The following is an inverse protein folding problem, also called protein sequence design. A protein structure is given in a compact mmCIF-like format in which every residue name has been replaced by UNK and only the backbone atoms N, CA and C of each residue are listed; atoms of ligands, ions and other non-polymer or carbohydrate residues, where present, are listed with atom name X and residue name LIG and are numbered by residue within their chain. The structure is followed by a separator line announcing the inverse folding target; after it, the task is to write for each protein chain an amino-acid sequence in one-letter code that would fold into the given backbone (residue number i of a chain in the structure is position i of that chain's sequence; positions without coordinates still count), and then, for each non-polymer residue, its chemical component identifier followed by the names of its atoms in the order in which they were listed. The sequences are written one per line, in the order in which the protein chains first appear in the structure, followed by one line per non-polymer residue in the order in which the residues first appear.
data_IF_549135833916
#
_entry.id   IF_549135833916
#
_cell.length_a   1.000
_cell.length_b   1.000
_cell.length_c   1.000
_cell.angle_alpha   90.00
_cell.angle_beta   90.00
_cell.angle_gamma   90.00
#
_symmetry.space_group_name_H-M   'P 1'
#
loop_
_entity.id
_entity.type
_entity.pdbx_description
1 polymer ?
#
# COMPACT_ATOMS: atom_id res chain seq x y z
N UNK A 1 -9.73 -9.16 -15.50
CA UNK A 1 -8.87 -9.98 -14.37
C UNK A 1 -7.81 -9.93 -15.23
N UNK A 2 -7.10 -10.30 -14.43
CA UNK A 2 -5.60 -10.81 -14.95
C UNK A 2 -5.91 -12.31 -14.74
N UNK A 3 -5.20 -13.23 -16.17
CA UNK A 3 -5.14 -14.82 -16.21
C UNK A 3 -3.92 -15.28 -14.76
N UNK A 4 -4.09 -16.09 -13.99
CA UNK A 4 -2.99 -16.19 -13.17
C UNK A 4 -2.79 -15.32 -11.78
N UNK A 5 -3.69 -14.11 -11.88
CA UNK A 5 -3.53 -12.98 -10.83
C UNK A 5 -5.23 -13.50 -9.79
N UNK A 6 -5.01 -13.68 -8.61
CA UNK A 6 -6.15 -13.27 -7.82
C UNK A 6 -6.03 -12.00 -6.43
N UNK A 7 -7.40 -11.33 -6.86
CA UNK A 7 -7.38 -10.40 -5.93
C UNK A 7 -7.81 -10.68 -4.74
N UNK A 8 -7.85 -9.98 -3.64
CA UNK A 8 -8.46 -10.24 -2.24
C UNK A 8 -8.30 -9.39 -1.41
N UNK A 9 -9.89 -8.61 -1.38
CA UNK A 9 -10.12 -7.16 -0.79
C UNK A 9 -9.93 -8.05 1.05
N UNK A 10 -9.70 -6.41 1.66
CA UNK A 10 -8.99 -6.94 3.24
C UNK A 10 -10.51 -6.50 3.91
N UNK A 11 -11.14 -5.87 3.20
CA UNK A 11 -12.98 -5.29 3.49
C UNK A 11 -14.11 -5.37 2.09
N UNK A 12 -15.45 -6.18 1.74
CA UNK A 12 -15.78 -6.03 1.22
C UNK A 12 -17.15 -5.22 1.15
N UNK A 13 -16.85 -3.97 1.98
CA UNK A 13 -18.34 -3.62 2.02
C UNK A 13 -17.71 -1.98 3.12
N UNK A 14 -18.05 -1.28 3.26
CA UNK A 14 -18.18 -0.12 3.82
C UNK A 14 -18.17 -0.26 5.74
N UNK A 15 -16.86 -0.35 6.57
CA UNK A 15 -17.16 -0.99 7.76
C UNK A 15 -15.30 -0.70 7.92
N UNK A 16 -15.11 -0.67 8.95
CA UNK A 16 -13.31 -0.52 9.87
C UNK A 16 -13.22 -1.57 9.73
N UNK A 17 -11.86 -1.72 9.66
CA UNK A 17 -10.63 -2.82 9.23
C UNK A 17 -9.91 -2.09 10.05
N UNK A 18 -9.23 -2.73 11.31
CA UNK A 18 -7.96 -1.89 12.25
C UNK A 18 -6.51 -2.26 11.41
N UNK A 19 -5.80 -1.51 11.01
CA UNK A 19 -4.80 -1.63 10.07
C UNK A 19 -4.09 -2.97 10.37
N UNK A 20 -3.80 -3.17 11.37
CA UNK A 20 -2.80 -3.88 11.49
C UNK A 20 -3.59 -5.84 10.98
N UNK A 21 -4.91 -5.69 11.39
CA UNK A 21 -5.81 -6.50 11.22
C UNK A 21 -5.97 -6.87 9.27
N UNK A 22 -5.18 -6.23 8.38
CA UNK A 22 -5.53 -5.83 7.25
C UNK A 22 -4.36 -6.57 6.61
N UNK A 23 -3.39 -6.39 7.38
CA UNK A 23 -1.61 -6.90 7.40
C UNK A 23 -2.31 -8.43 7.18
N UNK A 24 -2.32 -8.85 8.60
CA UNK A 24 -2.83 -10.34 8.79
C UNK A 24 -3.69 -11.31 8.02
N UNK A 25 -4.80 -10.16 7.50
CA UNK A 25 -5.67 -10.89 6.34
C UNK A 25 -4.70 -11.03 5.28
N UNK A 26 -3.91 -10.51 4.95
CA UNK A 26 -3.08 -10.36 3.70
C UNK A 26 -1.75 -11.91 3.81
N UNK A 27 -1.39 -11.91 5.28
CA UNK A 27 -0.53 -12.83 5.49
C UNK A 27 -1.58 -14.31 5.68
N UNK A 28 -2.32 -14.18 6.15
CA UNK A 28 -3.54 -15.27 6.05
C UNK A 28 -3.48 -16.25 4.35
N UNK A 29 -4.24 -15.37 4.00
CA UNK A 29 -4.73 -15.74 2.48
C UNK A 29 -2.94 -15.90 1.64
N UNK A 30 -1.70 -15.71 2.33
CA UNK A 30 -0.65 -15.51 1.87
C UNK A 30 -0.43 -14.72 0.37
N UNK A 31 -0.65 -13.31 0.64
CA UNK A 31 -0.58 -12.88 -0.41
C UNK A 31 0.76 -12.55 -1.27
N UNK A 32 1.01 -12.57 -2.04
CA UNK A 32 2.26 -12.31 -2.99
C UNK A 32 3.02 -10.78 -3.12
N UNK A 33 1.68 -9.97 -2.59
CA UNK A 33 2.32 -8.46 -2.70
C UNK A 33 0.38 -7.83 -1.82
N UNK A 34 0.88 -6.75 -1.22
CA UNK A 34 -0.13 -6.31 -0.66
C UNK A 34 -0.25 -4.39 -1.16
N UNK A 35 -1.33 -3.82 -1.74
CA UNK A 35 -1.92 -2.84 -1.94
C UNK A 35 -2.75 -1.90 -1.06
N UNK A 36 -2.59 -1.15 -0.86
CA UNK A 36 -3.47 0.49 -0.06
C UNK A 36 -3.95 1.21 -1.08
N UNK A 37 -5.07 1.08 -1.56
CA UNK A 37 -5.20 2.35 -1.87
C UNK A 37 -6.24 3.33 -1.94
N UNK A 38 -5.86 4.97 -1.74
CA UNK A 38 -6.09 5.74 -1.09
C UNK A 38 -6.54 7.00 -2.22
N UNK A 39 -7.29 7.75 -2.01
CA UNK A 39 -7.89 9.18 -2.59
C UNK A 39 -7.67 10.08 -1.00
N UNK A 40 -7.07 11.07 -0.44
CA UNK A 40 -6.83 11.24 0.46
C UNK A 40 -7.08 12.86 0.08
N UNK A 41 -7.79 13.53 1.41
CA UNK A 41 -7.90 14.84 1.36
C UNK A 41 -6.71 15.59 2.02
N UNK A 42 -6.01 16.85 1.43
CA UNK A 42 -4.80 17.28 1.56
C UNK A 42 -4.90 18.94 1.96
N UNK A 43 -4.30 19.13 3.12
CA UNK A 43 -4.31 20.90 3.86
C UNK A 43 -5.12 21.96 2.40
N UNK A 44 -4.15 21.14 1.61
CA UNK A 44 -4.12 22.65 0.05
C UNK A 44 -4.92 22.00 -0.45
N UNK A 45 -6.16 22.76 -1.27
CA UNK A 45 -6.83 22.22 -2.09
C UNK A 45 -6.38 22.25 -3.31
N UNK A 46 -5.27 22.73 -3.59
CA UNK A 46 -4.07 22.25 -4.68
C UNK A 46 -3.68 21.84 -5.47
N UNK A 47 -3.66 20.65 -4.28
CA UNK A 47 -2.69 19.42 -4.39
C UNK A 47 -3.54 18.57 -5.27
N UNK A 48 -2.81 18.33 -6.09
CA UNK A 48 -3.13 16.72 -7.18
C UNK A 48 -2.05 15.73 -7.78
N UNK A 49 -2.63 14.83 -8.18
CA UNK A 49 -1.47 13.94 -8.88
C UNK A 49 -1.32 12.58 -7.93
N UNK A 50 -0.86 12.05 -8.54
CA UNK A 50 -0.49 10.26 -7.95
C UNK A 50 0.55 10.49 -7.31
N UNK A 51 0.91 9.53 -5.88
CA UNK A 51 2.24 8.98 -5.09
C UNK A 51 2.22 7.95 -5.10
N UNK A 52 2.95 7.44 -4.80
CA UNK A 52 3.55 6.13 -4.44
C UNK A 52 4.27 6.05 -2.75
N UNK A 53 4.03 5.09 -1.94
CA UNK A 53 4.93 4.95 -0.62
C UNK A 53 4.77 3.57 -0.78
N UNK A 54 6.00 3.57 -0.01
CA UNK A 54 6.29 2.37 0.65
C UNK A 54 7.03 2.49 2.17
N UNK A 55 6.96 1.58 2.88
CA UNK A 55 7.60 1.23 4.46
C UNK A 55 8.64 2.17 4.06
N UNK A 56 9.03 2.68 5.24
CA UNK A 56 10.52 3.09 5.72
C UNK A 56 10.89 2.78 7.71
N UNK A 57 11.62 2.14 7.99
CA UNK A 57 11.98 2.06 9.62
C UNK A 57 12.97 3.20 9.99
N UNK A 58 13.51 4.03 8.75
CA UNK A 58 14.80 4.82 9.16
C UNK A 58 14.22 6.40 9.09
N UNK A 59 12.56 6.28 9.08
CA UNK A 59 12.16 7.75 9.24
C UNK A 59 11.74 8.33 7.28
N UNK A 60 11.00 9.72 7.33
CA UNK A 60 10.44 9.18 6.18
C UNK A 60 11.23 10.46 5.26
N UNK A 61 10.68 9.93 3.93
CA UNK A 61 11.39 10.93 2.31
C UNK A 61 11.31 12.32 2.50
N UNK A 62 10.22 12.65 3.03
CA UNK A 62 9.67 13.97 2.85
C UNK A 62 8.85 14.17 4.17
N UNK A 63 8.63 15.83 4.63
CA UNK A 63 7.76 15.89 5.52
C UNK A 63 6.02 15.52 5.26
N UNK A 64 5.98 15.98 3.97
CA UNK A 64 4.57 14.84 3.12
C UNK A 64 4.10 13.62 3.31
N UNK A 65 5.13 12.97 2.92
CA UNK A 65 4.98 11.37 3.66
C UNK A 65 5.19 10.90 5.24
N UNK A 66 5.82 11.98 5.68
CA UNK A 66 5.57 11.76 7.23
C UNK A 66 4.14 12.18 7.77
N UNK A 67 3.66 13.26 7.51
CA UNK A 67 2.37 13.76 7.36
C UNK A 67 0.98 12.78 7.20
N UNK A 68 1.17 12.14 6.61
CA UNK A 68 0.11 11.54 4.81
C UNK A 68 0.31 9.87 6.48
N UNK A 69 1.23 9.50 6.60
CA UNK A 69 1.70 8.27 7.59
C UNK A 69 1.41 7.99 8.82
N UNK A 70 1.15 9.53 9.31
CA UNK A 70 0.75 10.00 10.82
C UNK A 70 -0.97 10.10 10.67
N UNK A 71 -1.33 10.66 9.27
CA UNK A 71 -2.90 10.52 9.23
C UNK A 71 -3.20 9.15 9.17
N UNK A 72 -2.84 8.51 8.32
CA UNK A 72 -2.99 7.10 8.31
C UNK A 72 -2.84 6.10 9.19
N UNK A 73 -2.30 6.35 10.36
CA UNK A 73 -2.13 5.82 11.25
C UNK A 73 -2.90 5.94 12.50
N UNK A 74 -3.46 7.06 12.58
CA UNK A 74 -4.39 7.71 13.53
C UNK A 74 -5.75 7.01 12.79
N UNK A 75 -5.72 6.19 12.19
CA UNK A 75 -7.18 6.07 12.00
C UNK A 75 -7.74 4.56 12.33
N UNK A 76 -6.88 3.78 12.84
CA UNK A 76 -6.94 2.94 14.16
C UNK A 76 -7.29 3.56 14.99
N UNK A 77 -7.03 5.15 15.97
CA UNK A 77 -7.78 5.69 17.13
C UNK A 77 -8.75 5.93 16.97
N UNK A 78 -9.47 6.90 15.20
CA UNK A 78 -10.20 7.04 15.11
C UNK A 78 -11.70 6.18 15.18
N UNK A 79 -10.75 4.43 14.26
CA UNK A 79 -11.59 3.24 14.64
C UNK A 79 -11.75 2.70 16.38
N UNK A 80 -11.29 3.26 17.15
CA UNK A 80 -11.78 2.75 18.52
C UNK A 80 -10.60 1.60 18.99
N UNK A 81 -9.94 1.52 18.04
CA UNK A 81 -8.63 0.13 18.67
C UNK A 81 -7.90 0.95 19.67
N UNK A 82 -7.66 -0.13 20.79
CA UNK A 82 -6.78 0.02 21.87
C UNK A 82 -5.51 -0.44 21.66
N UNK A 83 -4.54 0.82 21.53
CA UNK A 83 -3.40 0.56 21.10
C UNK A 83 -2.10 0.24 22.43
N UNK A 84 -2.75 -0.45 23.60
CA UNK A 84 -2.33 -0.38 24.82
C UNK A 84 -1.01 -2.24 25.17
N UNK A 85 -1.98 -2.91 24.25
CA UNK A 85 -1.72 -4.43 24.24
C UNK A 85 -0.05 -4.43 23.23
N UNK A 86 0.97 -4.12 24.03
CA UNK A 86 2.62 -4.72 23.71
C UNK A 86 3.07 -5.95 24.10
N UNK A 87 2.85 -7.29 23.39
CA UNK A 87 3.45 -8.08 23.32
C UNK A 87 4.58 -7.98 22.06
N UNK A 88 5.75 -8.06 21.94
CA UNK A 88 6.69 -7.95 21.20
C UNK A 88 8.79 -7.53 21.99
N UNK A 89 8.94 -9.24 22.45
CA UNK A 89 10.18 -8.94 22.29
C UNK A 89 11.40 -10.46 21.67
N UNK A 90 10.64 -10.98 21.05
CA UNK A 90 11.10 -12.34 21.00
C UNK A 90 11.66 -12.78 19.22
N UNK A 91 11.14 -11.82 18.34
CA UNK A 91 11.58 -12.22 17.09
C UNK A 91 12.25 -11.04 16.32
N UNK A 92 12.41 -10.31 16.92
CA UNK A 92 13.12 -9.00 16.52
C UNK A 92 14.64 -9.22 15.56
N UNK A 93 15.27 -9.68 15.81
CA UNK A 93 16.64 -9.86 14.84
C UNK A 93 16.53 -10.50 13.30
N UNK A 94 15.77 -11.41 13.22
CA UNK A 94 15.42 -12.09 11.63
C UNK A 94 14.46 -11.62 11.34
N UNK A 95 13.52 -10.80 12.18
CA UNK A 95 12.32 -9.87 11.73
C UNK A 95 13.00 -8.93 10.74
N UNK A 96 14.25 -8.36 11.06
CA UNK A 96 14.52 -7.15 10.66
C UNK A 96 15.45 -7.39 9.56
N UNK A 97 16.38 -8.59 9.00
CA UNK A 97 16.69 -8.98 7.86
C UNK A 97 15.08 -9.10 6.63
N UNK A 98 14.70 -9.63 7.19
CA UNK A 98 13.08 -9.94 6.64
C UNK A 98 12.70 -8.46 5.88
N UNK A 99 12.42 -8.02 6.70
CA UNK A 99 11.97 -6.71 6.37
C UNK A 99 13.01 -5.72 5.56
N UNK A 100 14.51 -5.62 5.97
CA UNK A 100 15.20 -4.86 4.81
C UNK A 100 14.51 -5.56 3.28
N UNK A 101 14.82 -7.04 2.96
CA UNK A 101 14.46 -7.41 1.77
C UNK A 101 13.00 -7.09 1.15
N UNK A 102 12.16 -7.15 1.94
CA UNK A 102 10.56 -6.74 1.53
C UNK A 102 10.76 -5.16 1.47
N UNK A 103 11.34 -4.49 1.74
CA UNK A 103 11.04 -2.92 1.82
C UNK A 103 11.92 -2.93 0.60
N UNK A 104 12.73 -3.22 0.18
CA UNK A 104 13.73 -2.94 -0.75
C UNK A 104 12.73 -4.06 -2.31
N UNK A 105 11.91 -4.67 -2.20
CA UNK A 105 11.10 -5.26 -3.05
C UNK A 105 9.46 -4.47 -3.23
N UNK A 106 9.51 -3.92 -2.40
CA UNK A 106 8.69 -2.49 -2.19
C UNK A 106 8.31 -1.69 -2.97
N UNK A 107 10.24 -1.16 -2.93
CA UNK A 107 10.64 0.13 -3.58
C UNK A 107 11.03 -0.55 -5.06
N UNK A 108 10.82 -1.28 -5.64
CA UNK A 108 11.06 -2.22 -7.20
C UNK A 108 9.39 -1.89 -7.31
N UNK A 109 8.45 -2.27 -6.57
CA UNK A 109 6.77 -1.96 -6.87
C UNK A 109 6.53 -1.32 -7.18
N UNK A 110 6.72 -0.18 -6.38
CA UNK A 110 6.47 1.04 -6.46
C UNK A 110 7.00 1.71 -7.38
N UNK A 111 7.93 1.35 -7.87
CA UNK A 111 8.58 2.28 -9.38
C UNK A 111 7.84 1.55 -10.12
N UNK A 112 7.72 0.76 -10.46
CA UNK A 112 6.86 0.08 -11.88
C UNK A 112 5.05 0.67 -11.76
N UNK A 113 4.73 0.90 -10.66
CA UNK A 113 3.32 1.34 -10.16
C UNK A 113 3.67 3.00 -10.38
N UNK A 114 4.58 3.46 -10.25
CA UNK A 114 4.30 4.98 -10.56
C UNK A 114 4.58 5.28 -11.40
N UNK A 115 5.61 4.82 -12.38
CA UNK A 115 5.66 4.50 -13.74
C UNK A 115 4.39 4.60 -14.36
N UNK A 116 3.60 3.71 -14.51
CA UNK A 116 2.64 3.67 -14.92
C UNK A 116 1.52 4.53 -14.97
N UNK A 117 1.04 4.92 -13.59
CA UNK A 117 0.04 6.01 -12.72
C UNK A 117 0.67 7.68 -13.60
N UNK A 118 2.00 7.46 -14.02
CA UNK A 118 2.32 8.88 -14.44
C UNK A 118 1.57 9.10 -16.17
N UNK A 119 1.66 7.75 -16.69
CA UNK A 119 0.49 7.64 -18.25
C UNK A 119 -0.67 7.70 -18.05
N UNK A 120 -1.41 7.96 -16.70
CA UNK A 120 -2.58 7.97 -16.59
C UNK A 120 -3.07 9.34 -15.81
N UNK A 121 -2.22 9.53 -15.01
CA UNK A 121 -2.80 11.11 -14.06
C UNK A 121 -1.33 11.54 -14.12
N UNK A 122 -1.15 13.12 -13.69
CA UNK A 122 -0.06 13.97 -13.28
C UNK A 122 0.48 13.15 -11.69
N UNK A 123 1.97 12.82 -11.84
CA UNK A 123 2.36 12.20 -11.08
C UNK A 123 2.69 13.63 -9.15
N UNK A 124 2.54 13.55 -8.11
CA UNK A 124 2.15 14.65 -7.32
C UNK A 124 3.65 14.36 -6.93
N UNK A 125 4.32 13.59 -6.84
CA UNK A 125 6.03 13.17 -6.89
C UNK A 125 6.51 12.00 -7.82
N UNK A 126 7.58 12.58 -8.63
CA UNK A 126 8.15 11.80 -9.04
C UNK A 126 9.07 10.51 -8.70
N UNK A 127 8.99 10.15 -7.59
CA UNK A 127 9.92 9.00 -7.00
C UNK A 127 8.84 8.71 -5.84
N UNK A 128 9.20 7.35 -5.71
CA UNK A 128 8.31 6.56 -4.79
C UNK A 128 9.02 6.74 -3.28
N UNK A 129 8.30 7.25 -2.32
CA UNK A 129 8.39 8.21 -1.30
C UNK A 129 8.35 7.12 -0.06
N UNK A 130 8.74 7.11 1.26
CA UNK A 130 8.91 6.44 2.34
C UNK A 130 8.30 7.22 3.23
N UNK A 131 7.71 6.07 3.94
CA UNK A 131 7.92 6.56 5.63
C UNK A 131 6.74 5.65 6.53
N UNK A 132 6.43 6.04 7.78
CA UNK A 132 6.22 4.31 8.86
C UNK A 132 4.65 4.55 8.73
N UNK A 133 4.22 3.97 7.49
CA UNK A 133 2.93 3.49 7.43
C UNK A 133 2.91 2.36 8.18
N UNK A 134 1.53 2.53 9.06
CA UNK A 134 1.33 1.54 10.00
C UNK A 134 0.65 -0.41 8.98
N UNK A 135 -0.12 0.41 7.83
CA UNK A 135 -0.70 -0.74 7.11
C UNK A 135 0.33 -1.48 6.35
N UNK A 136 1.22 -0.88 6.08
CA UNK A 136 2.18 -1.54 5.21
C UNK A 136 3.67 -2.68 6.06
N UNK A 137 3.12 -2.65 7.16
CA UNK A 137 4.28 -3.64 8.65
C UNK A 137 4.04 -5.06 7.95
N UNK A 138 4.06 -5.47 6.95
CA UNK A 138 4.29 -6.79 6.40
C UNK A 138 6.04 -7.46 6.53
N UNK A 139 6.12 -8.37 7.05
CA UNK A 139 7.63 -8.20 7.37
C UNK A 139 8.19 -9.49 5.66
N UNK A 140 7.44 -10.14 5.37
CA UNK A 140 7.08 -10.96 4.12
C UNK A 140 6.40 -10.80 3.03
N UNK A 141 5.78 -9.22 2.83
CA UNK A 141 4.87 -9.28 1.60
C UNK A 141 5.41 -7.76 1.27
N UNK A 142 5.80 -7.94 0.12
CA UNK A 142 6.19 -6.30 -0.71
C UNK A 142 4.67 -5.27 -0.55
N UNK A 143 4.72 -4.28 -0.25
CA UNK A 143 3.58 -3.48 -0.07
C UNK A 143 3.85 -1.82 -0.17
N UNK A 144 2.62 -1.39 -0.73
CA UNK A 144 2.59 -0.12 -1.43
C UNK A 144 1.59 0.28 -1.24
N UNK A 145 1.61 1.97 -1.04
CA UNK A 145 -0.12 2.85 -0.38
C UNK A 145 0.05 3.54 -1.99
N UNK A 146 -0.62 3.65 -2.12
CA UNK A 146 -0.77 4.50 -3.55
C UNK A 146 -1.88 5.46 -3.64
N UNK A 147 -1.76 6.85 -3.35
CA UNK A 147 -2.23 7.92 -3.52
C UNK A 147 -2.79 8.00 -5.33
N UNK A 148 -3.76 7.80 -5.65
CA UNK A 148 -4.22 7.80 -6.76
C UNK A 148 -4.85 9.79 -7.20
N UNK A 149 -5.14 10.22 -6.36
CA UNK A 149 -5.12 11.60 -6.51
C UNK A 149 -5.68 12.15 -5.20
N UNK A 150 -5.77 13.81 -5.17
CA UNK A 150 -6.44 14.37 -3.95
C UNK A 150 -7.98 14.96 -3.93
N UNK A 151 -8.96 13.86 -2.94
CA UNK A 151 -10.38 14.50 -2.92
C UNK A 151 -10.35 16.10 -2.42
N UNK A 152 -9.58 16.43 -2.31
CA UNK A 152 -9.69 18.15 -1.49
C UNK A 152 -9.22 18.86 -3.15
N UNK A 153 -9.20 18.49 -3.99
CA UNK A 153 -8.83 19.03 -5.52
C UNK A 153 -10.23 18.75 -5.55
N UNK A 154 -11.09 19.76 -6.19
CA UNK A 154 -12.29 19.76 -6.93
C UNK A 154 -12.33 19.03 -8.24
N UNK A 155 -11.26 19.15 -9.15
CA UNK A 155 -10.76 18.79 -10.57
C UNK A 155 -10.61 17.11 -10.49
N UNK A 156 -10.17 16.85 -9.20
CA UNK A 156 -9.67 15.66 -8.73
C UNK A 156 -11.02 14.54 -8.52
N UNK A 157 -11.45 14.89 -7.22
CA UNK A 157 -12.44 14.29 -6.86
C UNK A 157 -13.70 14.34 -7.86
N UNK A 158 -13.85 14.96 -8.70
CA UNK A 158 -14.61 15.08 -10.35
C UNK A 158 -14.21 14.06 -11.04
N UNK A 159 -13.01 13.76 -11.31
CA UNK A 159 -12.36 12.39 -12.10
C UNK A 159 -12.49 11.79 -11.48
N UNK A 160 -12.54 11.22 -10.08
CA UNK A 160 -12.26 10.17 -9.27
C UNK A 160 -13.81 9.45 -9.10
N UNK A 161 -14.84 10.39 -9.64
CA UNK A 161 -15.83 9.51 -9.55
C UNK A 161 -16.49 9.31 -11.27
N UNK A 162 -15.60 9.43 -11.98
CA UNK A 162 -15.91 8.95 -13.33
C UNK A 162 -15.37 7.83 -13.43
N UNK A 163 -16.32 6.42 -13.85
CA UNK A 163 -15.88 5.21 -13.57
C UNK A 163 -14.75 5.02 -15.27
N UNK A 164 -14.84 5.53 -16.15
CA UNK A 164 -13.72 5.70 -17.17
C UNK A 164 -12.55 5.89 -16.73
N UNK A 165 -12.02 7.00 -15.80
CA UNK A 165 -11.51 7.33 -14.98
C UNK A 165 -10.96 6.74 -14.08
N UNK A 166 -12.11 6.12 -13.51
CA UNK A 166 -11.40 4.80 -12.34
C UNK A 166 -10.77 3.20 -13.01
N UNK A 167 -11.29 3.07 -14.22
CA UNK A 167 -10.65 2.03 -15.22
C UNK A 167 -9.40 1.98 -15.54
N UNK A 168 -8.59 3.28 -16.03
CA UNK A 168 -8.02 3.89 -16.32
C UNK A 168 -6.61 3.81 -15.28
N UNK A 169 -7.04 4.19 -14.00
CA UNK A 169 -6.23 4.14 -13.16
C UNK A 169 -6.10 2.28 -12.40
N UNK A 170 -7.17 1.64 -12.36
CA UNK A 170 -6.91 0.65 -11.94
C UNK A 170 -6.33 -0.55 -13.30
N UNK A 171 -6.50 -0.28 -14.41
CA UNK A 171 -5.36 -0.64 -15.31
C UNK A 171 -3.89 -0.46 -15.52
N UNK A 172 -3.56 1.15 -14.98
CA UNK A 172 -2.31 1.48 -14.64
C UNK A 172 -1.80 0.40 -13.54
N UNK A 173 -2.63 0.14 -12.86
CA UNK A 173 -2.13 -0.18 -11.51
C UNK A 173 -2.24 -1.74 -11.86
N UNK A 174 -2.66 -2.20 -12.53
CA UNK A 174 -2.57 -4.00 -12.61
C UNK A 174 -1.20 -3.81 -13.51
N UNK A 175 -1.00 -3.08 -14.92
CA UNK A 175 0.05 -2.73 -15.39
C UNK A 175 1.63 -3.06 -14.69
N UNK A 176 1.40 -2.39 -14.14
CA UNK A 176 2.57 -1.72 -12.82
C UNK A 176 2.32 -2.78 -11.89
N UNK A 177 1.68 -3.95 -11.45
CA UNK A 177 2.08 -5.17 -11.00
C UNK A 177 2.60 -6.47 -11.65
N UNK A 178 1.89 -6.39 -12.93
CA UNK A 178 2.32 -7.26 -14.20
C UNK A 178 3.71 -6.84 -14.38
N UNK A 179 4.19 -5.77 -14.48
CA UNK A 179 5.44 -5.72 -14.85
C UNK A 179 6.60 -6.22 -13.81
N UNK A 180 6.08 -5.79 -12.19
CA UNK A 180 6.50 -6.36 -11.15
C UNK A 180 7.29 -7.37 -11.17
N UNK A 181 6.05 -8.63 -11.44
CA UNK A 181 5.52 -10.12 -11.18
C UNK A 181 7.22 -10.69 -12.29
N UNK A 182 6.86 -9.80 -13.84
CA UNK A 182 7.42 -10.78 -14.85
C UNK A 182 9.27 -10.14 -14.39
N UNK A 183 9.32 -9.44 -13.41
CA UNK A 183 10.83 -9.49 -13.04
C UNK A 183 11.13 -10.01 -11.87
N UNK A 184 10.15 -9.92 -11.02
CA UNK A 184 10.24 -11.09 -9.89
C UNK A 184 9.29 -11.58 -9.54
N UNK A 185 9.15 -12.89 -10.11
CA UNK A 185 8.33 -14.13 -9.90
C UNK A 185 8.09 -14.38 -8.54
N UNK A 186 6.67 -14.70 -7.76
CA UNK A 186 6.74 -15.05 -6.41
C UNK A 186 7.24 -16.07 -6.36
N UNK A 187 7.93 -16.55 -5.39
CA UNK A 187 8.77 -17.71 -5.02
C UNK A 187 7.59 -18.69 -4.39
N UNK A 188 8.76 -20.28 -4.60
CA UNK A 188 6.92 -21.52 -4.38
C UNK A 188 7.08 -21.37 -3.22
N UNK A 189 5.70 -21.07 -2.68
CA UNK A 189 5.01 -20.98 -1.69
C UNK A 189 4.52 -22.12 -0.86
N UNK A 190 5.48 -22.43 0.43
CA UNK A 190 5.05 -23.43 1.49
C UNK A 190 4.04 -23.72 2.12
N UNK A 191 3.79 -25.00 1.49
CA UNK A 191 2.46 -26.14 1.33
C UNK A 191 2.53 -25.85 2.92
N UNK A 192 1.70 -25.29 3.64
CA UNK A 192 1.34 -25.69 5.16
C UNK A 192 1.09 -26.86 5.38
N UNK A 193 1.70 -27.59 5.33
CA UNK A 193 1.09 -29.05 6.47
C UNK A 193 -0.07 -28.83 6.93
N UNK A 194 -1.01 -29.02 6.73
CA UNK A 194 -2.62 -28.74 7.34
C UNK A 194 -2.24 -30.02 9.06
N UNK A 195 -1.85 -29.27 9.91
CA UNK A 195 -1.81 -29.81 11.44
C UNK A 195 -3.20 -29.33 11.62
N UNK A 196 -3.43 -31.22 11.40
CA UNK A 196 -4.87 -32.00 11.72
C UNK A 196 -5.34 -32.16 13.13
#
# INVERSE_FOLDING_TARGET
AEPNMRAVLTRDSDFFVPLQMRVQKARRVQSDLFLSIHADAWIKPDARGSSVFVLSERGASSTQARLLAQRENDADLVGGVNLGAKDLFLAKTLLDLSQTATINDSLKLGKYLLGELGGVNTLHKNNVEQASFAVLKAPDIPSALIETAFISNPDEERRLNDDAYQDKLAEAIVRGVRQYFIKHPPGPKAKLASLG
#
